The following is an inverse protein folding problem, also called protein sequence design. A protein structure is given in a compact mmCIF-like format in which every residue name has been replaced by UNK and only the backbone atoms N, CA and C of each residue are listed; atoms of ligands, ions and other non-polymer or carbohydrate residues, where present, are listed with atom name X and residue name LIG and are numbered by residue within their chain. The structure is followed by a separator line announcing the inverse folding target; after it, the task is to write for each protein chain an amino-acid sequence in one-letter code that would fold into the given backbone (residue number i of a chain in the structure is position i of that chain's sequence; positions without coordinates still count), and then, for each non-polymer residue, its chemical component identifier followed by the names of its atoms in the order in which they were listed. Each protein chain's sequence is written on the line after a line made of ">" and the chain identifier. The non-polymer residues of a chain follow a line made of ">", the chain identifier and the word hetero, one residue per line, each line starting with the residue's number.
data_IF_557909098234
#
_entry.id   IF_557909098234
#
_cell.length_a   1.000
_cell.length_b   1.000
_cell.length_c   1.000
_cell.angle_alpha   90.00
_cell.angle_beta   90.00
_cell.angle_gamma   90.00
#
_symmetry.space_group_name_H-M   'P 1'
#
loop_
_entity.id
_entity.type
_entity.pdbx_description
1 polymer ?
#
# COMPACT_ATOMS: atom_id res chain seq x y z
N UNK A 1 7.95 50.87 61.53
CA UNK A 1 6.71 49.88 61.00
C UNK A 1 6.71 49.71 59.90
N UNK A 2 6.06 48.66 59.67
CA UNK A 2 6.29 47.91 58.19
C UNK A 2 5.05 47.96 57.49
N UNK A 3 4.66 48.10 56.12
CA UNK A 3 3.52 47.99 56.43
C UNK A 3 2.78 46.77 55.81
N UNK A 4 1.71 46.11 56.34
CA UNK A 4 0.94 45.03 56.24
C UNK A 4 0.12 44.61 54.95
N UNK A 5 0.80 43.77 54.31
CA UNK A 5 -0.10 43.63 52.92
C UNK A 5 -1.01 42.98 52.98
N UNK A 6 -2.21 43.42 52.59
CA UNK A 6 -3.46 42.61 53.05
C UNK A 6 -3.41 41.09 51.88
N UNK A 7 -3.50 40.20 52.82
CA UNK A 7 -3.66 38.64 52.03
C UNK A 7 -4.53 38.99 50.85
N UNK A 8 -3.91 38.13 49.77
CA UNK A 8 -4.90 37.71 48.56
C UNK A 8 -6.07 37.62 48.70
N UNK A 9 -7.30 38.60 47.92
CA UNK A 9 -8.62 38.07 48.29
C UNK A 9 -9.13 37.01 47.66
N UNK A 10 -10.34 35.84 48.72
CA UNK A 10 -10.96 35.24 48.13
C UNK A 10 -11.07 34.74 46.77
N UNK A 11 -11.53 35.88 45.87
CA UNK A 11 -11.68 35.60 44.28
C UNK A 11 -10.47 35.37 43.37
N UNK A 12 -9.42 35.81 44.04
CA UNK A 12 -8.07 35.47 43.20
C UNK A 12 -7.60 34.00 43.79
N UNK A 13 -7.75 33.85 44.49
CA UNK A 13 -7.42 32.13 45.22
C UNK A 13 -8.29 30.99 44.74
N UNK A 14 -9.78 31.86 43.98
CA UNK A 14 -10.97 30.75 43.51
C UNK A 14 -10.40 30.78 41.75
N UNK A 15 -9.56 31.91 41.15
CA UNK A 15 -9.67 32.21 40.37
C UNK A 15 -7.98 31.13 39.68
N UNK A 16 -7.35 30.61 41.01
CA UNK A 16 -6.17 30.12 40.86
C UNK A 16 -6.61 28.70 41.14
N UNK A 17 -7.45 28.74 41.67
CA UNK A 17 -8.07 26.85 41.65
C UNK A 17 -8.63 26.18 41.34
N UNK A 18 -9.64 27.65 40.57
CA UNK A 18 -10.25 26.65 39.25
C UNK A 18 -9.80 26.83 38.05
N UNK A 19 -8.62 26.94 37.37
CA UNK A 19 -7.61 26.86 36.26
C UNK A 19 -7.03 25.38 36.48
N UNK A 20 -6.84 24.93 37.58
CA UNK A 20 -5.42 24.37 37.92
C UNK A 20 -6.58 22.88 37.64
N UNK A 21 -7.66 22.66 38.41
CA UNK A 21 -8.43 21.60 38.35
C UNK A 21 -8.93 21.18 36.97
N UNK A 22 -9.90 22.36 36.27
CA UNK A 22 -10.05 22.32 34.86
C UNK A 22 -9.40 21.15 33.57
N UNK A 23 -7.45 21.63 34.06
CA UNK A 23 -6.55 21.64 32.75
C UNK A 23 -6.42 19.73 33.50
N UNK A 24 -6.67 19.24 34.34
CA UNK A 24 -6.69 17.66 34.43
C UNK A 24 -7.65 16.78 34.15
N UNK A 25 -9.41 17.64 34.22
CA UNK A 25 -10.39 17.04 33.67
C UNK A 25 -10.33 16.77 32.28
N UNK A 26 -10.56 15.04 31.70
CA UNK A 26 -10.94 14.95 30.73
C UNK A 26 -12.30 15.29 29.85
N UNK A 27 -12.22 15.73 28.96
CA UNK A 27 -13.09 15.89 28.23
C UNK A 27 -13.37 14.72 27.54
N UNK A 28 -14.95 14.84 26.72
CA UNK A 28 -15.53 13.43 26.50
C UNK A 28 -14.59 13.10 25.06
N UNK A 29 -14.07 14.33 24.43
CA UNK A 29 -13.39 13.43 22.95
C UNK A 29 -11.92 13.06 23.58
N UNK A 30 -11.49 13.53 24.68
CA UNK A 30 -10.14 13.15 24.37
C UNK A 30 -10.26 11.93 25.73
N UNK A 31 -11.00 11.63 25.95
CA UNK A 31 -11.07 10.42 26.63
C UNK A 31 -11.46 8.99 25.55
N UNK A 32 -12.12 9.53 24.36
CA UNK A 32 -12.05 9.05 23.15
C UNK A 32 -11.28 8.78 22.48
N UNK A 33 -10.09 9.71 22.42
CA UNK A 33 -9.09 9.84 21.57
C UNK A 33 -7.91 8.92 22.33
N UNK A 34 -8.05 8.89 23.66
CA UNK A 34 -6.94 8.14 24.31
C UNK A 34 -7.76 6.70 23.95
N UNK A 35 -8.41 6.69 23.94
CA UNK A 35 -9.18 5.03 23.83
C UNK A 35 -8.92 4.57 22.77
N UNK A 36 -8.85 5.69 21.99
CA UNK A 36 -8.63 5.44 19.91
C UNK A 36 -7.45 4.54 20.28
N UNK A 37 -6.19 5.62 20.83
CA UNK A 37 -4.74 5.50 20.89
C UNK A 37 -4.18 3.85 21.61
N UNK A 38 -5.18 3.37 22.72
CA UNK A 38 -4.72 2.63 23.40
C UNK A 38 -4.92 1.30 22.43
N UNK A 39 -5.98 1.15 21.39
CA UNK A 39 -6.97 0.47 20.08
C UNK A 39 -6.25 0.19 19.63
N UNK A 40 -5.77 1.28 18.44
CA UNK A 40 -4.85 1.15 17.50
C UNK A 40 -3.22 0.40 18.08
N UNK A 41 -2.81 0.94 19.17
CA UNK A 41 -1.66 -0.11 19.78
C UNK A 41 -1.74 -1.46 20.06
N UNK A 42 -3.17 -1.73 20.54
CA UNK A 42 -2.70 -3.19 20.35
C UNK A 42 -3.15 -4.20 19.72
N UNK A 43 -4.15 -3.01 18.55
CA UNK A 43 -4.31 -3.51 17.16
C UNK A 43 -2.79 -3.79 16.26
N UNK A 44 -2.16 -2.35 16.14
CA UNK A 44 -0.65 -2.78 15.78
C UNK A 44 -0.31 -4.01 16.27
N UNK A 45 0.01 -4.42 17.77
CA UNK A 45 0.91 -5.74 18.15
C UNK A 45 0.46 -7.04 17.69
N UNK A 46 -0.60 -7.16 17.48
CA UNK A 46 -1.93 -8.21 16.67
C UNK A 46 -1.27 -8.28 15.78
N UNK A 47 -2.03 -7.11 14.72
CA UNK A 47 -1.13 -7.36 13.22
C UNK A 47 0.40 -7.96 13.31
N UNK A 48 0.83 -7.23 13.94
CA UNK A 48 2.74 -7.37 13.66
C UNK A 48 2.93 -9.12 13.73
N UNK A 49 2.26 -10.05 14.47
CA UNK A 49 1.91 -10.93 14.45
C UNK A 49 1.74 -12.16 13.60
N UNK A 50 1.11 -11.38 12.50
CA UNK A 50 0.56 -12.17 11.31
C UNK A 50 1.31 -11.98 10.29
N UNK A 51 1.84 -13.04 9.73
CA UNK A 51 2.01 -12.92 8.07
C UNK A 51 1.34 -12.28 7.32
N UNK A 52 2.27 -11.54 6.17
CA UNK A 52 1.91 -10.53 5.31
C UNK A 52 0.92 -9.48 5.74
N UNK A 53 0.47 -9.12 7.07
CA UNK A 53 -0.10 -7.80 7.07
C UNK A 53 0.75 -6.92 8.27
N UNK A 54 1.77 -7.07 8.27
CA UNK A 54 2.51 -6.19 9.07
C UNK A 54 2.79 -4.72 8.50
N UNK A 55 2.34 -4.24 7.42
CA UNK A 55 2.21 -2.94 6.96
C UNK A 55 0.81 -1.88 7.41
N UNK A 56 -0.39 -2.94 7.42
CA UNK A 56 -1.24 -2.32 8.78
C UNK A 56 -1.37 -2.55 10.58
N UNK A 57 -0.41 -2.97 10.79
CA UNK A 57 -0.10 -3.14 12.03
C UNK A 57 1.02 -1.74 12.59
N UNK A 58 2.21 -1.47 11.87
CA UNK A 58 3.04 -0.22 11.16
C UNK A 58 2.17 0.75 11.28
N UNK A 59 0.83 0.90 10.60
CA UNK A 59 -0.06 1.91 10.06
C UNK A 59 -0.92 2.27 11.35
N UNK A 60 -1.43 0.97 12.02
CA UNK A 60 -1.98 1.58 13.32
C UNK A 60 -1.11 1.85 14.44
N UNK A 61 0.27 1.82 14.86
CA UNK A 61 0.92 2.30 15.51
C UNK A 61 0.83 3.68 15.30
N UNK A 62 1.23 4.10 13.76
CA UNK A 62 1.29 5.78 13.69
C UNK A 62 0.03 6.34 13.35
N UNK A 63 -1.18 5.70 13.61
CA UNK A 63 -2.44 6.22 14.21
C UNK A 63 -2.52 6.32 15.49
N UNK A 64 -1.80 5.36 16.23
CA UNK A 64 -1.51 5.80 17.63
C UNK A 64 -0.96 6.73 18.09
N UNK A 65 -0.06 6.98 16.82
CA UNK A 65 0.67 8.42 17.64
C UNK A 65 0.12 9.51 17.41
N UNK A 66 -0.74 9.50 16.78
CA UNK A 66 -1.09 10.63 15.79
C UNK A 66 -2.57 10.90 16.79
N UNK A 67 -3.14 10.15 17.37
CA UNK A 67 -4.21 9.81 18.77
C UNK A 67 -3.48 10.57 19.47
N UNK A 68 -1.82 10.27 20.05
CA UNK A 68 -1.08 11.32 21.27
C UNK A 68 -0.99 12.18 21.16
N UNK A 69 -0.41 12.51 19.81
CA UNK A 69 0.03 13.78 19.45
C UNK A 69 -1.66 15.01 19.58
N UNK A 70 -2.37 14.67 18.75
CA UNK A 70 -3.81 15.83 19.07
C UNK A 70 -4.26 15.70 20.14
N UNK A 71 -4.49 14.61 21.06
CA UNK A 71 -3.86 14.70 23.05
C UNK A 71 -3.47 15.99 23.38
N UNK A 72 -2.56 15.45 23.22
CA UNK A 72 -1.23 16.63 23.73
C UNK A 72 -1.48 18.19 23.08
N UNK A 73 -2.11 18.10 22.06
CA UNK A 73 -2.39 19.18 21.36
C UNK A 73 -3.69 19.89 21.76
N UNK A 74 -4.90 19.12 22.13
CA UNK A 74 -6.32 19.38 22.49
C UNK A 74 -5.98 19.99 24.86
N UNK A 75 -4.99 19.16 25.14
CA UNK A 75 -4.51 19.51 26.43
C UNK A 75 -4.12 20.75 26.48
N UNK A 76 -2.74 21.29 25.30
CA UNK A 76 -1.86 22.52 25.55
C UNK A 76 -3.02 23.64 25.16
N UNK A 77 -3.91 23.71 23.65
CA UNK A 77 -4.56 24.39 23.47
C UNK A 77 -5.81 25.11 24.43
N UNK A 78 -5.97 24.59 25.79
CA UNK A 78 -6.62 25.42 26.77
C UNK A 78 -5.78 26.45 27.13
N UNK A 79 -4.07 26.69 27.06
CA UNK A 79 -3.32 27.30 28.10
C UNK A 79 -3.11 28.71 27.26
N UNK A 80 -3.41 28.91 25.64
CA UNK A 80 -3.59 29.59 24.75
C UNK A 80 -4.16 29.69 23.65
N UNK A 81 -4.60 30.74 23.42
CA UNK A 81 -4.90 30.83 21.96
C UNK A 81 -3.96 30.36 20.36
N UNK A 82 -2.62 30.70 20.86
CA UNK A 82 -1.67 29.92 19.78
C UNK A 82 -2.06 28.26 19.75
N UNK A 83 -2.06 27.94 20.56
CA UNK A 83 -2.11 25.85 21.07
C UNK A 83 -3.75 25.73 20.19
N UNK A 84 -4.73 26.87 20.57
CA UNK A 84 -5.91 26.05 20.36
C UNK A 84 -5.45 26.44 18.19
N UNK A 85 -4.87 27.49 17.85
CA UNK A 85 -4.54 27.35 16.46
C UNK A 85 -4.18 26.12 15.64
N UNK A 86 -2.67 26.17 16.52
CA UNK A 86 -2.14 25.16 16.07
C UNK A 86 -2.84 23.40 15.93
N UNK A 87 -4.07 23.02 16.72
CA UNK A 87 -4.97 22.17 17.24
C UNK A 87 -5.72 21.94 15.81
N UNK A 88 -6.54 23.04 15.38
CA UNK A 88 -6.92 23.35 14.04
C UNK A 88 -6.20 22.81 13.02
N UNK A 89 -5.46 23.91 12.86
CA UNK A 89 -4.31 23.41 11.73
C UNK A 89 -3.92 22.00 11.80
N UNK A 90 -3.32 21.48 12.80
CA UNK A 90 -3.44 20.01 12.83
C UNK A 90 -4.60 19.02 12.11
N UNK A 91 -5.63 19.23 12.87
CA UNK A 91 -6.72 18.80 12.30
C UNK A 91 -7.69 18.88 11.19
N UNK A 92 -7.42 19.94 10.52
CA UNK A 92 -7.66 20.08 8.67
C UNK A 92 -6.48 19.86 8.01
N UNK A 93 -5.20 19.69 8.70
CA UNK A 93 -4.13 18.96 7.84
C UNK A 93 -4.14 17.48 7.98
N UNK A 94 -4.91 16.77 8.88
CA UNK A 94 -4.97 15.62 9.19
C UNK A 94 -6.32 14.89 8.02
N UNK A 95 -7.41 15.62 8.40
CA UNK A 95 -8.72 15.88 6.95
C UNK A 95 -8.28 15.51 5.89
N UNK A 96 -7.79 16.09 5.67
CA UNK A 96 -7.13 16.96 4.52
C UNK A 96 -5.83 15.79 3.55
N UNK A 97 -4.78 14.98 4.75
CA UNK A 97 -4.50 13.66 4.25
C UNK A 97 -5.25 12.89 3.95
N UNK A 98 -6.58 12.33 4.89
CA UNK A 98 -7.26 11.39 5.05
C UNK A 98 -7.87 11.28 3.38
N UNK A 99 -8.29 12.26 3.79
CA UNK A 99 -9.00 12.43 2.05
C UNK A 99 -8.37 12.33 0.89
N UNK A 100 -7.24 12.66 0.91
CA UNK A 100 -6.31 12.73 0.16
C UNK A 100 -5.84 10.96 -0.31
N UNK A 101 -5.69 10.59 0.87
CA UNK A 101 -5.11 8.91 0.90
C UNK A 101 -6.73 8.00 0.71
N UNK A 102 -7.57 8.77 0.85
CA UNK A 102 -8.76 7.74 0.65
C UNK A 102 -8.96 7.78 -0.84
N UNK A 103 -8.96 8.72 -1.85
CA UNK A 103 -9.18 9.52 -3.04
C UNK A 103 -8.29 8.00 -3.98
N UNK A 104 -6.68 8.02 -3.31
CA UNK A 104 -5.50 7.48 -3.85
C UNK A 104 -6.72 6.26 -3.87
N UNK A 105 -7.15 5.71 -2.37
CA UNK A 105 -7.43 4.27 -2.22
C UNK A 105 -8.47 3.27 -3.17
N UNK A 106 -9.49 4.77 -3.36
CA UNK A 106 -11.13 4.57 -4.15
C UNK A 106 -10.07 4.16 -5.67
N UNK A 107 -9.04 4.88 -6.02
CA UNK A 107 -8.62 4.94 -7.24
C UNK A 107 -7.66 3.49 -7.27
N UNK A 108 -7.22 2.85 -6.80
CA UNK A 108 -6.10 1.89 -6.84
C UNK A 108 -7.23 0.43 -7.10
N UNK A 109 -8.49 0.46 -6.07
CA UNK A 109 -9.28 -0.33 -5.89
C UNK A 109 -10.41 -0.77 -6.66
N UNK A 110 -10.30 0.52 -7.52
CA UNK A 110 -11.20 0.41 -8.87
C UNK A 110 -10.41 0.26 -10.28
N UNK A 111 -9.02 0.57 -10.28
CA UNK A 111 -8.03 -0.23 -10.89
C UNK A 111 -7.90 -1.39 -10.94
N UNK A 112 -8.06 -1.94 -9.50
CA UNK A 112 -7.54 -3.35 -9.30
C UNK A 112 -8.60 -4.36 -9.70
N UNK A 113 -9.59 -3.70 -9.77
CA UNK A 113 -11.60 -4.64 -9.80
C UNK A 113 -11.63 -4.70 -11.02
N UNK A 114 -10.96 -4.24 -12.43
CA UNK A 114 -10.83 -4.06 -14.13
C UNK A 114 -10.10 -5.55 -14.50
N UNK A 115 -11.53 -6.55 -14.60
CA UNK A 115 -11.17 -7.62 -14.84
C UNK A 115 -11.06 -8.06 -16.48
N UNK A 116 -10.07 -7.34 -16.72
CA UNK A 116 -10.47 -8.07 -18.50
C UNK A 116 -9.89 -9.65 -18.75
N UNK A 117 -10.08 -10.34 -18.20
CA UNK A 117 -9.12 -12.02 -18.16
C UNK A 117 -10.19 -12.47 -19.53
N UNK A 118 -11.41 -12.20 -20.03
CA UNK A 118 -12.34 -12.90 -20.97
C UNK A 118 -11.96 -11.99 -22.14
N UNK A 119 -11.07 -10.90 -22.32
CA UNK A 119 -10.45 -10.50 -23.58
C UNK A 119 -9.31 -11.05 -23.95
N UNK A 120 -9.11 -11.35 -25.31
CA UNK A 120 -7.90 -11.94 -26.02
C UNK A 120 -6.99 -10.83 -25.82
N UNK A 121 -5.79 -11.42 -25.80
CA UNK A 121 -4.18 -11.02 -26.12
C UNK A 121 -3.62 -11.98 -27.24
N UNK A 122 -2.43 -11.15 -27.44
CA UNK A 122 -1.72 -11.73 -28.34
C UNK A 122 -0.17 -12.36 -27.91
N UNK A 123 -0.03 -11.82 -26.57
CA UNK A 123 0.89 -12.41 -25.66
C UNK A 123 0.25 -12.04 -24.41
N UNK A 124 1.28 -12.19 -23.02
CA UNK A 124 0.99 -12.22 -21.71
C UNK A 124 2.60 -11.74 -21.27
N UNK A 125 2.57 -10.69 -20.24
CA UNK A 125 3.33 -10.54 -19.02
C UNK A 125 2.83 -11.39 -17.80
N UNK A 126 3.26 -12.31 -17.08
CA UNK A 126 3.19 -12.35 -15.40
C UNK A 126 4.50 -11.89 -15.10
N UNK A 127 4.20 -11.05 -13.71
CA UNK A 127 4.88 -10.17 -12.99
C UNK A 127 5.21 -10.77 -12.09
N UNK A 128 6.06 -10.81 -11.71
CA UNK A 128 7.02 -11.54 -9.89
C UNK A 128 6.15 -10.50 -8.96
N UNK A 129 6.51 -11.43 -7.96
CA UNK A 129 5.72 -10.86 -6.45
C UNK A 129 6.79 -11.31 -5.04
N UNK A 130 7.58 -11.93 -4.97
CA UNK A 130 9.01 -12.88 -4.17
C UNK A 130 8.45 -13.98 -4.45
N UNK A 131 9.70 -14.54 -3.57
CA UNK A 131 10.25 -16.06 -3.14
C UNK A 131 10.66 -15.98 -1.89
N UNK A 132 9.80 -16.83 -1.65
CA UNK A 132 10.69 -17.17 0.07
C UNK A 132 11.83 -18.64 -0.20
N UNK A 133 12.98 -18.01 -0.18
CA UNK A 133 14.07 -19.24 -0.62
C UNK A 133 13.37 -19.71 -1.81
N UNK A 134 13.05 -20.86 -2.00
CA UNK A 134 12.75 -21.61 -3.57
C UNK A 134 11.06 -21.54 -3.40
N UNK A 135 10.16 -21.38 -2.51
CA UNK A 135 8.74 -21.08 -2.53
C UNK A 135 8.02 -20.09 -2.75
N UNK A 136 7.19 -19.83 -4.33
CA UNK A 136 6.62 -18.97 -4.21
C UNK A 136 5.60 -17.91 -2.81
N UNK A 137 6.03 -16.83 -3.02
CA UNK A 137 5.04 -15.38 -2.03
C UNK A 137 3.40 -16.00 -2.45
N UNK A 138 3.03 -15.93 -1.10
CA UNK A 138 0.86 -15.88 -1.56
C UNK A 138 0.58 -15.15 -2.70
N UNK A 139 1.09 -13.64 -3.02
CA UNK A 139 0.90 -13.44 -3.59
C UNK A 139 1.76 -14.05 -5.27
N UNK A 140 2.61 -14.24 -5.65
CA UNK A 140 3.32 -14.87 -6.46
C UNK A 140 2.12 -16.25 -6.58
N UNK A 141 2.14 -16.93 -5.77
CA UNK A 141 0.88 -17.70 -6.18
C UNK A 141 -0.23 -17.74 -6.63
N UNK A 142 -0.72 -16.49 -6.26
CA UNK A 142 -1.56 -16.40 -6.80
C UNK A 142 -1.65 -15.79 -8.25
N UNK A 143 -1.18 -14.73 -8.89
CA UNK A 143 -0.27 -14.92 -10.14
C UNK A 143 0.22 -16.10 -11.27
N UNK A 144 0.83 -17.21 -10.27
CA UNK A 144 0.85 -18.59 -11.09
C UNK A 144 -0.73 -18.98 -11.45
N UNK A 145 -1.46 -18.74 -10.62
CA UNK A 145 -2.58 -19.74 -10.70
C UNK A 145 -3.42 -18.95 -11.50
N UNK A 146 -3.88 -17.32 -11.85
CA UNK A 146 -4.20 -16.54 -12.64
C UNK A 146 -3.32 -16.98 -13.86
N UNK A 147 -2.49 -17.12 -14.26
CA UNK A 147 -1.48 -17.08 -15.14
C UNK A 147 -2.04 -18.62 -16.30
N UNK A 148 -1.77 -20.25 -15.28
CA UNK A 148 -2.36 -21.22 -15.51
C UNK A 148 -3.67 -20.95 -16.09
N UNK A 149 -4.54 -20.22 -15.34
CA UNK A 149 -5.83 -20.52 -15.84
C UNK A 149 -6.31 -19.34 -17.10
N UNK A 150 -5.44 -18.16 -17.15
CA UNK A 150 -5.26 -17.52 -18.74
C UNK A 150 -4.69 -18.11 -19.92
N UNK A 151 -3.65 -19.12 -19.09
CA UNK A 151 -3.01 -19.36 -20.73
C UNK A 151 -3.49 -20.88 -21.25
N UNK A 152 -4.24 -21.77 -20.21
CA UNK A 152 -5.01 -22.76 -20.54
C UNK A 152 -5.96 -22.16 -21.70
N UNK A 153 -6.36 -21.12 -21.28
CA UNK A 153 -7.88 -20.43 -21.98
C UNK A 153 -7.35 -20.07 -23.49
N UNK A 154 -5.77 -19.72 -23.50
CA UNK A 154 -5.04 -19.23 -24.75
C UNK A 154 -4.29 -19.72 -25.04
N UNK A 155 -4.30 -21.03 -25.51
CA UNK A 155 -2.97 -21.91 -26.06
C UNK A 155 -1.93 -21.59 -26.82
N UNK A 156 -2.08 -20.29 -27.56
CA UNK A 156 -1.21 -20.45 -28.76
C UNK A 156 -0.56 -19.48 -28.29
N UNK A 157 -0.64 -18.35 -27.27
CA UNK A 157 -0.33 -16.98 -27.09
C UNK A 157 1.41 -17.04 -26.37
N UNK A 158 2.52 -16.71 -26.56
CA UNK A 158 3.63 -16.74 -25.43
C UNK A 158 3.30 -15.75 -24.44
N UNK A 159 4.66 -15.89 -23.15
CA UNK A 159 3.99 -15.84 -22.39
C UNK A 159 5.29 -15.31 -21.91
N UNK A 160 5.90 -13.95 -21.40
CA UNK A 160 7.14 -13.53 -20.42
C UNK A 160 6.65 -13.93 -18.92
N UNK A 161 7.58 -14.56 -18.18
CA UNK A 161 7.57 -15.00 -16.52
C UNK A 161 8.58 -13.84 -16.21
N UNK A 162 8.45 -12.42 -15.97
CA UNK A 162 9.36 -11.28 -15.41
C UNK A 162 9.41 -11.23 -13.82
N UNK A 163 10.66 -11.26 -13.44
CA UNK A 163 11.11 -11.16 -11.83
C UNK A 163 12.35 -11.50 -11.23
N UNK A 164 13.25 -11.22 -11.54
CA UNK A 164 14.42 -11.40 -10.93
C UNK A 164 14.16 -12.20 -10.03
N UNK A 165 15.82 -12.23 -8.97
CA UNK A 165 16.07 -12.64 -7.88
C UNK A 165 16.49 -11.50 -6.48
N UNK A 166 15.18 -11.40 -5.78
CA UNK A 166 15.51 -10.49 -4.43
C UNK A 166 16.51 -11.14 -3.42
N UNK A 167 16.54 -9.97 -2.21
CA UNK A 167 17.86 -10.31 -1.40
C UNK A 167 17.07 -11.31 -0.71
N UNK A 168 17.27 -12.39 -0.21
CA UNK A 168 16.91 -13.96 0.72
C UNK A 168 15.97 -14.93 -0.13
N UNK A 169 16.39 -14.37 -1.23
CA UNK A 169 15.64 -15.40 -2.20
C UNK A 169 16.90 -16.25 -3.01
N UNK A 170 16.38 -17.52 -2.94
CA UNK A 170 17.66 -18.64 -3.81
C UNK A 170 17.04 -19.04 -5.19
N UNK A 171 16.18 -18.44 -5.74
CA UNK A 171 15.74 -18.42 -6.74
C UNK A 171 14.80 -17.43 -7.25
N UNK A 172 14.83 -16.72 -8.86
CA UNK A 172 14.57 -16.02 -9.58
C UNK A 172 12.65 -16.41 -9.57
N UNK A 173 12.12 -14.83 -9.18
CA UNK A 173 10.61 -14.99 -9.23
C UNK A 173 10.33 -15.39 -10.53
N UNK A 174 10.76 -15.59 -11.77
CA UNK A 174 10.60 -15.75 -12.96
C UNK A 174 10.62 -17.30 -13.11
N UNK A 175 12.19 -17.46 -12.53
CA UNK A 175 12.23 -18.84 -12.47
C UNK A 175 11.03 -19.93 -11.32
N UNK A 176 10.83 -19.53 -10.57
CA UNK A 176 9.80 -19.92 -9.59
C UNK A 176 8.53 -20.28 -10.32
N UNK A 177 8.17 -18.94 -11.11
CA UNK A 177 6.85 -19.41 -12.36
C UNK A 177 6.83 -19.94 -12.84
N UNK A 178 8.22 -19.98 -13.55
CA UNK A 178 7.91 -21.27 -15.00
C UNK A 178 7.92 -22.80 -14.60
N UNK A 179 8.39 -22.70 -13.12
CA UNK A 179 8.80 -24.36 -12.95
C UNK A 179 7.59 -25.03 -12.37
N UNK A 180 6.31 -23.77 -11.68
CA UNK A 180 5.27 -24.27 -11.21
C UNK A 180 4.78 -24.38 -12.20
N UNK A 181 4.32 -23.55 -13.50
CA UNK A 181 3.39 -23.42 -14.40
C UNK A 181 3.64 -25.05 -15.81
N UNK A 182 5.36 -25.34 -15.43
CA UNK A 182 5.18 -26.52 -16.71
C UNK A 182 4.86 -27.27 -16.08
N UNK A 183 5.12 -27.62 -14.47
CA UNK A 183 4.53 -28.83 -13.54
C UNK A 183 3.26 -29.19 -13.48
N UNK A 184 2.31 -27.76 -14.23
CA UNK A 184 1.07 -27.55 -14.12
C UNK A 184 0.79 -28.02 -15.55
N UNK A 185 1.33 -28.36 -16.39
CA UNK A 185 1.20 -29.04 -17.87
C UNK A 185 0.95 -27.41 -18.88
N UNK A 186 1.52 -26.66 -18.71
CA UNK A 186 2.10 -25.58 -19.58
C UNK A 186 2.76 -25.49 -20.44
N UNK A 187 3.07 -26.03 -21.89
CA UNK A 187 3.96 -25.68 -22.83
C UNK A 187 5.51 -25.14 -22.27
N UNK A 188 6.75 -25.62 -21.93
CA UNK A 188 7.55 -25.04 -21.87
C UNK A 188 8.10 -24.23 -23.00
N UNK A 189 7.74 -24.14 -24.23
CA UNK A 189 8.44 -23.11 -25.28
C UNK A 189 7.56 -22.43 -25.14
N UNK A 190 6.27 -21.77 -25.02
CA UNK A 190 5.74 -20.36 -24.26
C UNK A 190 6.04 -19.66 -23.50
N UNK A 191 6.70 -20.20 -22.79
CA UNK A 191 7.17 -19.87 -21.56
C UNK A 191 8.26 -19.09 -21.43
N UNK A 192 8.80 -17.72 -21.42
CA UNK A 192 9.98 -17.18 -21.92
C UNK A 192 10.17 -16.58 -20.46
N UNK A 193 11.46 -17.10 -19.99
CA UNK A 193 12.16 -16.05 -18.43
C UNK A 193 12.61 -14.74 -18.90
N UNK A 194 12.24 -13.63 -18.14
CA UNK A 194 12.88 -12.73 -18.11
C UNK A 194 13.62 -12.57 -16.20
N UNK A 195 14.57 -12.58 -16.14
CA UNK A 195 15.23 -12.89 -14.64
C UNK A 195 15.99 -11.32 -14.54
N UNK A 196 15.89 -10.77 -14.88
CA UNK A 196 17.37 -9.10 -14.64
C UNK A 196 16.02 -7.90 -14.09
N UNK A 197 14.59 -8.46 -14.15
CA UNK A 197 14.09 -6.97 -13.21
C UNK A 197 13.97 -7.04 -12.05
N UNK A 198 14.47 -5.62 -11.72
CA UNK A 198 14.51 -5.59 -9.68
C UNK A 198 13.18 -4.04 -9.81
N UNK A 199 12.12 -4.23 -10.96
CA UNK A 199 10.83 -3.40 -10.28
C UNK A 199 10.39 -3.45 -11.55
N UNK A 200 8.88 -2.97 -11.23
CA UNK A 200 7.68 -3.00 -12.26
C UNK A 200 8.09 -2.68 -13.62
N UNK A 201 8.97 -0.96 -13.61
CA UNK A 201 9.36 -0.68 -15.04
C UNK A 201 10.15 -1.35 -15.76
N UNK A 202 10.69 -1.82 -15.15
CA UNK A 202 12.09 -3.29 -15.80
C UNK A 202 11.51 -4.21 -16.24
N UNK A 203 10.32 -4.94 -15.29
CA UNK A 203 9.33 -5.84 -15.61
C UNK A 203 8.56 -5.84 -16.80
N UNK A 204 8.06 -4.67 -17.68
CA UNK A 204 7.27 -4.28 -18.56
C UNK A 204 8.18 -4.05 -19.65
N UNK A 205 9.37 -3.13 -19.64
CA UNK A 205 10.31 -2.60 -20.58
C UNK A 205 11.13 -3.63 -20.72
N UNK A 206 11.69 -4.56 -20.09
CA UNK A 206 12.56 -5.96 -19.97
C UNK A 206 11.70 -6.79 -21.14
N UNK A 207 10.67 -7.14 -20.73
CA UNK A 207 9.75 -8.36 -21.51
C UNK A 207 9.31 -7.67 -23.05
N UNK A 208 9.24 -6.86 -22.83
CA UNK A 208 8.72 -6.28 -24.76
C UNK A 208 9.83 -7.01 -25.59
N UNK A 209 10.97 -6.66 -25.80
CA UNK A 209 11.56 -7.19 -26.14
C UNK A 209 12.16 -9.09 -26.98
N UNK A 210 11.60 -8.89 -25.61
CA UNK A 210 11.64 -10.75 -25.67
C UNK A 210 10.48 -10.78 -25.77
N UNK A 211 8.98 -10.79 -26.22
CA UNK A 211 7.55 -10.76 -26.99
C UNK A 211 7.97 -10.94 -28.73
N UNK A 212 8.58 -9.53 -28.77
CA UNK A 212 8.42 -9.33 -30.48
C UNK A 212 10.00 -10.60 -30.83
N UNK A 213 10.98 -10.40 -30.40
CA UNK A 213 11.56 -11.99 -30.92
C UNK A 213 10.48 -13.25 -31.17
N UNK A 214 9.51 -13.50 -30.61
CA UNK A 214 8.83 -14.39 -30.95
C UNK A 214 7.17 -14.03 -31.89
N UNK A 215 7.61 -12.68 -32.41
CA UNK A 215 6.69 -12.41 -33.07
C UNK A 215 5.30 -11.24 -32.92
N UNK A 216 5.18 -10.82 -31.43
CA UNK A 216 4.22 -9.70 -31.42
C UNK A 216 4.96 -9.15 -31.62
N UNK A 217 3.47 -8.28 -32.17
CA UNK A 217 3.25 -6.67 -32.42
C UNK A 217 3.59 -5.84 -31.55
N UNK A 218 4.74 -5.09 -31.11
CA UNK A 218 4.76 -3.86 -29.80
C UNK A 218 3.81 -3.01 -30.47
N UNK A 219 2.93 -2.56 -31.87
CA UNK A 219 2.70 -1.17 -31.92
C UNK A 219 1.04 -1.43 -32.31
N UNK A 220 0.93 -2.52 -32.51
CA UNK A 220 -1.03 -2.88 -32.40
C UNK A 220 -1.57 -4.00 -31.88
N UNK A 221 -0.30 -4.85 -31.04
CA UNK A 221 -0.73 -5.65 -30.24
C UNK A 221 -1.52 -5.63 -28.72
N UNK A 222 -2.24 -6.89 -28.64
CA UNK A 222 -2.83 -6.52 -27.02
C UNK A 222 -1.86 -7.49 -26.12
N UNK A 223 -1.32 -6.85 -25.09
CA UNK A 223 -0.75 -7.36 -24.24
C UNK A 223 -1.64 -7.32 -22.68
N UNK A 224 -1.68 -8.70 -22.49
CA UNK A 224 -1.88 -9.25 -20.90
C UNK A 224 -1.09 -9.10 -20.17
N UNK A 225 -1.48 -8.57 -18.91
CA UNK A 225 -0.49 -8.35 -17.80
C UNK A 225 -1.27 -9.00 -16.19
N UNK A 226 -0.14 -10.09 -15.90
CA UNK A 226 -0.83 -10.73 -15.13
C UNK A 226 -0.55 -10.21 -13.74
N UNK A 227 -0.90 -9.82 -12.57
CA UNK A 227 -0.37 -9.19 -11.71
C UNK A 227 -1.71 -9.25 -10.63
N UNK A 228 -1.23 -9.00 -9.43
CA UNK A 228 -2.98 -8.69 -7.83
C UNK A 228 -3.01 -7.50 -8.68
N UNK A 229 -4.42 -8.05 -7.99
CA UNK A 229 -5.52 -6.48 -8.19
C UNK A 229 -4.79 -4.94 -7.83
N UNK A 230 -4.56 -5.13 -6.24
CA UNK A 230 -3.73 -4.18 -5.60
C UNK A 230 -2.53 -3.43 -6.72
N UNK A 231 -1.66 -4.08 -7.48
CA UNK A 231 -0.97 -3.71 -8.54
C UNK A 231 -1.20 -3.03 -9.86
N UNK A 232 -2.83 -3.37 -10.14
CA UNK A 232 -2.84 -3.03 -11.40
C UNK A 232 -2.97 -1.86 -11.47
N UNK A 233 -3.18 -0.32 -10.86
CA UNK A 233 -3.06 0.83 -10.82
C UNK A 233 -1.62 1.47 -11.16
N UNK A 234 -0.51 0.72 -10.40
CA UNK A 234 0.97 1.18 -10.93
C UNK A 234 1.11 0.55 -12.20
N UNK A 235 0.95 -0.63 -12.42
CA UNK A 235 0.87 -1.43 -13.82
C UNK A 235 0.19 0.25 -14.73
N UNK A 236 -0.53 0.40 -14.78
CA UNK A 236 -1.49 1.23 -15.52
C UNK A 236 -0.49 2.80 -15.74
N UNK A 237 0.48 3.28 -14.26
CA UNK A 237 0.62 4.27 -14.26
C UNK A 237 2.20 4.65 -14.73
N UNK A 238 2.20 3.20 -15.15
CA UNK A 238 4.15 2.93 -15.58
C UNK A 238 4.03 2.21 -17.07
N UNK A 239 2.82 1.96 -17.73
CA UNK A 239 2.17 2.10 -19.14
C UNK A 239 2.79 3.11 -19.85
N UNK A 240 3.90 2.80 -20.37
CA UNK A 240 4.14 3.64 -21.65
C UNK A 240 4.60 3.13 -23.00
N UNK A 241 4.18 1.86 -22.83
CA UNK A 241 4.27 0.68 -23.99
C UNK A 241 3.36 1.42 -25.78
N UNK A 242 3.49 0.96 -27.06
CA UNK A 242 2.93 1.53 -27.57
C UNK A 242 1.39 0.63 -27.75
N UNK A 243 1.47 -0.69 -27.01
CA UNK A 243 0.65 -1.95 -27.13
C UNK A 243 -0.75 -1.79 -26.24
N UNK A 244 -1.72 -2.21 -26.35
CA UNK A 244 -2.87 -1.94 -25.80
C UNK A 244 -2.81 -3.13 -24.35
N UNK A 245 -3.08 -2.41 -23.27
CA UNK A 245 -2.99 -3.13 -22.11
C UNK A 245 -4.75 -4.06 -21.80
N UNK A 246 -3.98 -5.73 -21.76
CA UNK A 246 -5.59 -5.81 -20.99
C UNK A 246 -5.01 -6.53 -19.78
N UNK A 247 -5.65 -5.83 -18.65
CA UNK A 247 -5.97 -6.57 -17.60
C UNK A 247 -6.33 -7.54 -16.88
N UNK A 248 -5.49 -8.41 -16.27
CA UNK A 248 -5.58 -9.90 -15.57
C UNK A 248 -5.52 -9.71 -13.96
N UNK A 249 -6.15 -9.28 -13.18
CA UNK A 249 -6.22 -9.44 -11.86
C UNK A 249 -6.34 -10.66 -11.11
N UNK A 250 -4.63 -10.99 -10.89
CA UNK A 250 -5.06 -11.84 -9.54
C UNK A 250 -5.39 -11.61 -8.40
N UNK A 251 -6.36 -12.54 -7.79
CA UNK A 251 -6.90 -12.48 -6.60
C UNK A 251 -6.00 -12.87 -5.20
N UNK A 252 -6.21 -11.98 -4.07
CA UNK A 252 -5.63 -12.40 -3.19
C UNK A 252 -6.65 -12.94 -1.92
N UNK A 253 -6.46 -14.04 -0.70
CA UNK A 253 -7.42 -13.88 -0.17
C UNK A 253 -7.91 -12.78 1.09
N UNK A 254 -9.06 -12.40 1.27
CA UNK A 254 -9.15 -10.90 1.53
C UNK A 254 -9.12 -10.15 2.60
N UNK A 255 -8.31 -10.78 3.51
CA UNK A 255 -7.40 -10.73 4.67
C UNK A 255 -5.93 -9.78 4.62
N UNK A 256 -5.93 -10.33 3.27
CA UNK A 256 -4.39 -9.93 2.96
C UNK A 256 -4.61 -8.88 1.89
N UNK A 257 -5.75 -8.79 0.97
CA UNK A 257 -5.89 -8.28 -0.24
C UNK A 257 -6.13 -6.36 0.54
N UNK A 258 -6.57 -6.61 1.42
CA UNK A 258 -6.57 -5.17 2.04
C UNK A 258 -5.52 -4.33 2.94
N UNK A 259 -4.46 -5.32 3.58
CA UNK A 259 -3.36 -4.81 3.47
C UNK A 259 -2.36 -4.10 2.71
N UNK A 260 -2.52 -5.32 1.67
CA UNK A 260 -1.86 -4.93 0.35
C UNK A 260 -2.28 -3.71 -0.48
N UNK A 261 -3.86 -3.32 -0.94
CA UNK A 261 -4.38 -2.32 -1.22
C UNK A 261 -4.05 -0.77 -0.33
N UNK A 262 -4.05 -0.81 0.94
CA UNK A 262 -3.58 0.17 1.52
C UNK A 262 -1.57 0.24 1.19
N UNK A 263 -1.36 -0.68 1.51
CA UNK A 263 0.19 -0.57 1.11
C UNK A 263 0.44 -0.15 -0.14
N UNK A 264 0.02 -0.14 -1.09
CA UNK A 264 0.00 0.13 -2.67
C UNK A 264 -0.51 1.64 -2.40
N UNK A 265 -1.65 2.39 -1.99
CA UNK A 265 -1.51 3.72 -1.98
C UNK A 265 -0.68 4.45 -1.88
N UNK A 266 0.12 4.02 -0.09
CA UNK A 266 1.72 4.83 0.26
C UNK A 266 2.21 4.48 -0.68
N UNK A 267 2.60 3.48 -1.70
CA UNK A 267 3.72 3.12 -2.49
C UNK A 267 3.71 4.14 -3.17
N UNK A 268 2.13 4.35 -4.11
CA UNK A 268 1.70 5.17 -5.21
C UNK A 268 2.12 6.73 -4.79
N UNK A 269 1.85 7.33 -3.13
CA UNK A 269 1.97 8.58 -3.30
C UNK A 269 3.73 8.90 -3.04
N UNK A 270 3.94 7.78 -2.31
CA UNK A 270 5.63 7.95 -1.95
C UNK A 270 6.46 8.30 -3.47
N UNK A 271 6.09 7.17 -4.59
CA UNK A 271 6.82 7.45 -5.69
C UNK A 271 6.29 8.12 -6.80
N UNK A 272 5.37 8.67 -6.61
CA UNK A 272 4.83 9.65 -8.04
C UNK A 272 5.09 11.30 -6.78
N UNK A 273 4.63 11.32 -5.51
CA UNK A 273 4.67 12.68 -5.36
C UNK A 273 5.62 13.27 -4.52
N UNK A 274 6.04 12.34 -3.23
CA UNK A 274 7.62 12.32 -2.20
C UNK A 274 8.49 12.51 -2.87
N UNK A 275 8.66 11.43 -3.76
CA UNK A 275 10.14 10.99 -4.21
C UNK A 275 10.75 12.65 -5.39
N UNK A 276 9.45 12.66 -6.03
CA UNK A 276 9.89 14.11 -7.29
C UNK A 276 9.81 14.94 -6.48
N UNK A 277 9.26 14.98 -5.04
CA UNK A 277 9.59 16.60 -4.68
C UNK A 277 10.68 16.56 -3.44
N UNK A 278 11.54 15.32 -3.05
CA UNK A 278 12.73 15.56 -1.93
C UNK A 278 14.11 15.25 -3.60
N UNK A 279 13.78 15.09 -4.42
CA UNK A 279 14.52 14.65 -5.63
C UNK A 279 15.57 16.13 -6.31
#
# INVERSE_FOLDING_TARGET
>A
MLPGGRPPGRQELRIYDMNEHTFFEWKRSERLTAVLALVFCLLGLGLQRLPGVGFSGKLSWGLALVCLVLLGLSRLSRRSRGWKLLLRIAQIGLAALVLGLSAVEVWVIRAGHRDESAQPADAVIVLGAGVNGTTPSVALQTRIDAAERYLKAHPDIPAVLSGGQGPGEDTSEARAMYDALTARGIDPERLILEERSANTRQNLKNSLPLLEKQGFDSYGGRLAVITNGFHMARVGLLWDLPTELVQVPAKLPWWLDANYYLRESFAIVNDMVLRPLLA
#
